data_IF_621066077793
#
_entry.id   IF_621066077793
#
_cell.length_a   1.000
_cell.length_b   1.000
_cell.length_c   1.000
_cell.angle_alpha   90.00
_cell.angle_beta   90.00
_cell.angle_gamma   90.00
#
_symmetry.space_group_name_H-M   'P 1'
#
loop_
_entity.id
_entity.type
_entity.pdbx_description
1 polymer ?
#
# COMPACT_ATOMS: atom_id res chain seq x y z
N UNK A 1 -19.15 7.94 1.32
CA UNK A 1 -18.75 8.90 -0.22
C UNK A 1 -17.91 10.16 0.63
N UNK A 2 -18.49 11.30 1.42
CA UNK A 2 -17.27 12.06 2.07
C UNK A 2 -16.42 12.43 2.24
N UNK A 3 -15.58 11.24 2.06
CA UNK A 3 -14.43 11.31 2.37
C UNK A 3 -13.19 11.53 1.03
N UNK A 4 -14.25 10.99 0.28
CA UNK A 4 -13.22 11.51 -1.68
C UNK A 4 -12.63 12.50 -2.24
N UNK A 5 -13.19 13.16 -1.79
CA UNK A 5 -12.35 14.59 -1.97
C UNK A 5 -11.28 14.81 -0.97
N UNK A 6 -11.38 14.71 0.25
CA UNK A 6 -10.39 15.25 1.34
C UNK A 6 -9.01 13.44 0.79
N UNK A 7 -9.81 12.72 0.76
CA UNK A 7 -8.64 11.50 -0.02
C UNK A 7 -7.69 12.08 -1.39
N UNK A 8 -8.48 12.42 -2.20
CA UNK A 8 -8.03 12.81 -3.32
C UNK A 8 -6.62 13.89 -3.32
N UNK A 9 -7.38 15.11 -2.50
CA UNK A 9 -6.47 16.24 -2.24
C UNK A 9 -5.49 15.80 -1.32
N UNK A 10 -5.24 14.63 -0.62
CA UNK A 10 -4.14 14.57 0.35
C UNK A 10 -3.33 13.35 -0.86
N UNK A 11 -3.84 12.80 -1.70
CA UNK A 11 -2.87 12.23 -2.67
C UNK A 11 -2.35 12.89 -3.45
N UNK A 12 -3.19 13.69 -4.20
CA UNK A 12 -2.60 14.76 -5.14
C UNK A 12 -1.50 16.16 -4.73
N UNK A 13 -1.68 16.17 -3.24
CA UNK A 13 -0.89 16.83 -2.64
C UNK A 13 0.17 16.05 -1.91
N UNK A 14 0.60 15.22 -2.20
CA UNK A 14 1.64 14.34 -1.75
C UNK A 14 3.30 14.90 -2.92
N UNK A 15 4.18 15.29 -2.54
CA UNK A 15 5.04 15.41 -3.41
C UNK A 15 5.49 14.28 -4.11
N UNK A 16 5.68 12.91 -3.67
CA UNK A 16 6.03 11.68 -4.95
C UNK A 16 5.28 11.78 -6.02
N UNK A 17 3.86 12.15 -5.91
CA UNK A 17 2.81 11.98 -6.81
C UNK A 17 2.79 12.92 -7.65
N UNK A 18 2.70 14.42 -6.71
CA UNK A 18 3.30 15.93 -8.03
C UNK A 18 4.40 16.73 -7.33
N UNK A 19 5.49 16.49 -8.23
CA UNK A 19 6.68 16.93 -7.59
C UNK A 19 6.59 18.03 -7.91
N UNK A 20 5.74 19.16 -7.14
CA UNK A 20 6.03 20.56 -7.49
C UNK A 20 6.04 21.60 -5.78
N UNK A 21 6.68 22.67 -5.71
CA UNK A 21 6.69 23.14 -4.63
C UNK A 21 5.42 23.49 -4.08
N UNK A 22 5.32 23.69 -2.91
CA UNK A 22 3.72 23.23 -2.40
C UNK A 22 2.86 24.49 -2.57
N UNK A 23 3.96 25.67 -2.52
CA UNK A 23 3.24 26.73 -3.40
C UNK A 23 2.25 26.63 -4.66
N UNK A 24 2.19 25.93 -5.43
CA UNK A 24 2.00 25.60 -6.70
C UNK A 24 1.13 24.32 -6.38
N UNK A 25 1.58 23.07 -5.76
CA UNK A 25 1.12 21.90 -5.71
C UNK A 25 -0.27 22.22 -4.81
N UNK A 26 -0.59 22.63 -4.06
CA UNK A 26 -1.95 22.80 -2.86
C UNK A 26 -2.63 23.09 -3.78
N UNK A 27 -2.61 24.47 -4.38
CA UNK A 27 -3.95 24.99 -5.33
C UNK A 27 -4.20 23.97 -6.44
N UNK A 28 -2.99 23.00 -7.16
CA UNK A 28 -3.45 22.40 -8.14
C UNK A 28 -4.12 21.22 -7.45
N UNK A 29 -3.66 20.68 -6.98
CA UNK A 29 -4.03 19.42 -5.56
C UNK A 29 -5.63 19.60 -5.40
N UNK A 30 -6.44 21.01 -4.87
CA UNK A 30 -7.81 21.11 -4.27
C UNK A 30 -8.03 21.39 -5.80
N UNK A 31 -7.64 21.58 -7.13
CA UNK A 31 -8.74 21.63 -8.17
C UNK A 31 -8.77 20.69 -8.64
N UNK A 32 -7.32 19.60 -8.83
CA UNK A 32 -7.93 18.60 -9.83
C UNK A 32 -8.64 17.02 -8.61
N UNK A 33 -8.53 17.51 -7.11
CA UNK A 33 -9.41 16.67 -6.26
C UNK A 33 -10.82 16.96 -6.32
N UNK A 34 -11.62 18.45 -6.37
CA UNK A 34 -12.51 19.11 -6.73
C UNK A 34 -13.26 18.31 -8.05
N UNK A 35 -12.49 18.40 -9.21
CA UNK A 35 -12.91 17.83 -10.36
C UNK A 35 -12.89 16.43 -10.56
N UNK A 36 -11.89 15.90 -9.93
CA UNK A 36 -12.21 14.06 -9.74
C UNK A 36 -13.12 13.05 -8.75
N UNK A 37 -13.75 14.46 -7.77
CA UNK A 37 -14.18 13.96 -6.90
C UNK A 37 -15.55 13.14 -7.33
N UNK A 38 -16.40 14.09 -8.02
CA UNK A 38 -17.30 13.24 -8.80
C UNK A 38 -17.68 12.15 -9.63
N UNK A 39 -16.59 11.84 -10.32
CA UNK A 39 -16.61 10.90 -10.89
C UNK A 39 -15.90 9.34 -9.83
N UNK A 40 -15.26 9.61 -9.09
CA UNK A 40 -14.57 8.62 -8.06
C UNK A 40 -16.00 8.37 -7.16
N UNK A 41 -16.42 9.45 -6.44
CA UNK A 41 -17.89 8.76 -5.60
C UNK A 41 -18.68 7.93 -7.08
N UNK A 42 -19.34 8.36 -7.90
CA UNK A 42 -19.88 7.29 -8.67
C UNK A 42 -19.25 6.02 -8.90
N UNK A 43 -17.81 5.74 -8.96
CA UNK A 43 -16.98 4.54 -8.86
C UNK A 43 -17.60 4.02 -7.56
N UNK A 44 -17.17 4.17 -6.44
CA UNK A 44 -17.50 3.80 -5.09
C UNK A 44 -18.43 3.86 -4.64
N UNK A 45 -19.73 4.51 -5.44
CA UNK A 45 -21.18 3.92 -4.90
C UNK A 45 -21.42 2.33 -5.85
N UNK A 46 -20.98 2.79 -7.22
CA UNK A 46 -21.08 0.92 -7.77
C UNK A 46 -20.50 0.05 -6.87
N UNK A 47 -19.31 0.20 -5.98
CA UNK A 47 -18.83 -0.42 -5.24
C UNK A 47 -19.39 -0.97 -3.80
N UNK A 48 -20.62 -0.53 -3.41
CA UNK A 48 -21.66 -0.15 -2.17
C UNK A 48 -20.62 0.61 -1.71
N UNK A 49 -20.43 2.04 -2.18
CA UNK A 49 -20.73 3.13 -1.13
C UNK A 49 -19.20 3.46 -0.78
N UNK A 50 -18.10 2.25 -0.30
CA UNK A 50 -16.90 2.95 0.46
C UNK A 50 -15.94 1.72 0.16
N UNK A 51 -14.57 2.26 0.39
CA UNK A 51 -13.77 0.96 -0.14
C UNK A 51 -13.76 0.07 0.99
N UNK A 52 -13.04 -1.19 0.36
CA UNK A 52 -13.14 -2.22 1.67
C UNK A 52 -11.28 -2.18 2.35
N UNK A 53 -10.76 -1.34 1.92
CA UNK A 53 -9.12 -1.06 2.05
C UNK A 53 -9.11 -1.22 3.25
N UNK A 54 -10.11 -0.68 4.68
CA UNK A 54 -9.41 -0.79 5.58
C UNK A 54 -10.53 -2.00 6.56
N UNK A 55 -11.61 -2.57 6.00
CA UNK A 55 -11.44 -3.53 6.74
C UNK A 55 -10.75 -4.65 6.41
N UNK A 56 -10.19 -4.98 5.11
CA UNK A 56 -9.78 -6.33 4.52
C UNK A 56 -7.83 -5.56 5.64
N UNK A 57 -7.55 -4.62 5.67
CA UNK A 57 -6.19 -4.38 6.01
C UNK A 57 -6.14 -4.32 7.65
N UNK A 58 -7.58 -4.17 8.22
CA UNK A 58 -7.96 -5.09 9.58
C UNK A 58 -7.81 -6.54 9.74
N UNK A 59 -8.75 -7.21 8.63
CA UNK A 59 -7.87 -8.71 8.88
C UNK A 59 -6.79 -9.10 8.18
N UNK A 60 -6.42 -8.58 7.88
CA UNK A 60 -4.50 -9.13 7.42
C UNK A 60 -3.98 -8.76 8.59
N UNK A 61 -4.12 -7.46 9.75
CA UNK A 61 -3.19 -7.43 10.58
C UNK A 61 -3.71 -7.73 11.81
N UNK A 62 -5.01 -8.34 11.77
CA UNK A 62 -5.45 -9.52 13.10
C UNK A 62 -4.71 -10.98 12.66
N UNK A 63 -4.51 -10.92 11.26
CA UNK A 63 -4.11 -12.51 10.61
C UNK A 63 -2.43 -12.70 11.23
N UNK A 64 -1.60 -11.40 11.15
CA UNK A 64 -0.51 -11.73 11.02
C UNK A 64 -0.24 -11.35 12.78
N UNK A 65 -0.73 -11.01 13.54
CA UNK A 65 -0.75 -10.56 14.68
C UNK A 65 -0.56 -11.87 15.71
N UNK A 66 -2.06 -12.66 15.07
CA UNK A 66 -2.42 -14.23 15.61
C UNK A 66 -1.06 -14.78 15.41
N UNK A 67 -0.27 -14.82 14.00
CA UNK A 67 0.54 -16.13 13.81
C UNK A 67 1.70 -15.52 14.33
N UNK A 68 2.04 -14.18 14.70
CA UNK A 68 3.65 -14.19 15.42
C UNK A 68 3.52 -14.12 16.88
N UNK A 69 1.86 -13.83 17.24
CA UNK A 69 1.79 -14.70 18.90
C UNK A 69 1.66 -15.87 19.69
N UNK A 70 2.19 -16.80 18.10
CA UNK A 70 2.54 -18.07 18.72
C UNK A 70 3.86 -18.37 18.86
N UNK A 71 4.62 -17.25 18.38
CA UNK A 71 5.70 -17.76 18.67
C UNK A 71 6.46 -16.44 20.28
N UNK A 72 5.90 -15.56 20.53
CA UNK A 72 5.68 -14.48 21.66
C UNK A 72 4.59 -13.53 21.92
N UNK A 73 4.36 -13.44 22.96
CA UNK A 73 2.94 -12.56 23.58
C UNK A 73 2.93 -11.48 23.07
N UNK A 74 4.31 -10.22 22.69
CA UNK A 74 4.45 -8.88 22.91
C UNK A 74 3.72 -8.60 21.65
N UNK A 75 3.69 -9.22 20.35
CA UNK A 75 3.52 -8.69 19.27
C UNK A 75 2.01 -8.02 18.93
N UNK A 76 2.14 -6.76 18.15
CA UNK A 76 0.82 -6.04 18.12
C UNK A 76 0.89 -5.04 16.63
N UNK A 77 -0.05 -5.47 15.97
CA UNK A 77 -0.05 -4.52 14.94
C UNK A 77 -0.70 -3.51 14.91
N UNK A 78 -0.55 -2.09 14.25
CA UNK A 78 -0.79 -1.31 14.01
C UNK A 78 -1.23 -0.44 12.35
N UNK A 79 -2.17 -0.21 12.03
CA UNK A 79 -1.99 0.21 10.60
C UNK A 79 -2.23 1.45 10.44
N UNK A 80 -1.49 1.86 9.23
CA UNK A 80 -0.82 3.56 9.09
C UNK A 80 -1.49 3.33 7.48
N UNK A 81 -2.08 4.28 7.08
CA UNK A 81 -2.83 4.55 5.52
C UNK A 81 -1.73 6.09 5.39
N UNK A 82 -1.54 5.98 4.35
CA UNK A 82 -0.65 7.24 3.50
C UNK A 82 -1.93 8.13 3.13
N UNK A 83 -2.64 8.30 2.33
CA UNK A 83 -4.01 9.17 1.76
C UNK A 83 -4.84 9.48 2.93
N UNK A 84 -5.04 8.37 4.04
CA UNK A 84 -6.70 8.62 4.82
C UNK A 84 -6.33 8.17 5.49
N UNK A 85 -7.43 8.14 6.81
CA UNK A 85 -7.32 7.76 8.20
C UNK A 85 -7.07 6.00 8.17
N UNK A 86 -6.72 5.44 9.09
CA UNK A 86 -5.80 5.94 9.88
C UNK A 86 -4.65 6.57 9.80
N UNK A 87 -4.06 8.17 10.04
CA UNK A 87 -3.44 8.76 9.76
C UNK A 87 -1.69 8.24 10.75
N UNK A 88 -0.65 8.65 10.34
CA UNK A 88 0.65 8.11 11.05
C UNK A 88 0.98 9.19 12.37
N UNK A 89 0.57 10.45 11.86
CA UNK A 89 -0.22 11.16 13.44
C UNK A 89 -0.78 10.78 14.25
N UNK A 90 -1.74 9.84 14.02
CA UNK A 90 -2.73 9.36 15.41
C UNK A 90 -2.22 8.30 15.76
N UNK A 91 -1.70 7.61 14.56
CA UNK A 91 -1.29 5.96 15.28
C UNK A 91 -0.06 6.01 16.18
N UNK A 92 1.15 7.47 15.46
CA UNK A 92 2.03 7.29 16.58
C UNK A 92 1.85 7.44 17.93
N UNK A 93 0.93 8.02 18.25
CA UNK A 93 0.54 8.28 19.70
C UNK A 93 -0.13 6.96 20.47
N UNK A 94 -0.34 5.61 19.54
CA UNK A 94 -0.89 4.24 20.40
C UNK A 94 0.25 3.88 20.35
N UNK A 95 1.20 3.84 19.40
CA UNK A 95 2.93 2.92 19.28
C UNK A 95 3.12 3.44 20.29
N UNK A 96 3.27 4.70 20.92
CA UNK A 96 3.55 5.20 22.15
C UNK A 96 3.42 5.08 22.84
N UNK A 97 2.36 4.67 23.22
CA UNK A 97 1.55 4.12 24.33
C UNK A 97 1.88 2.60 24.78
N UNK A 98 1.75 1.99 23.65
CA UNK A 98 2.24 0.78 23.42
C UNK A 98 3.69 0.30 23.73
N UNK A 99 4.60 1.30 23.99
CA UNK A 99 5.57 1.40 23.95
C UNK A 99 6.74 0.31 23.44
N UNK A 100 6.98 -0.22 22.28
CA UNK A 100 7.94 -1.22 21.57
C UNK A 100 9.18 -0.83 21.86
N UNK A 101 10.14 -1.77 21.82
CA UNK A 101 11.12 -1.91 21.55
C UNK A 101 11.90 -1.54 20.39
N UNK A 102 11.46 -2.16 19.26
CA UNK A 102 11.21 -2.30 18.34
C UNK A 102 10.16 -2.03 17.39
N UNK A 103 10.02 -1.59 16.37
CA UNK A 103 8.81 -1.59 14.99
C UNK A 103 9.67 -2.28 13.90
N UNK A 104 8.87 -2.94 13.08
CA UNK A 104 8.52 -3.76 11.84
C UNK A 104 7.70 -2.87 10.95
N UNK A 105 8.26 -2.05 9.88
CA UNK A 105 7.17 -1.26 8.99
C UNK A 105 7.22 -2.43 7.75
N UNK A 106 6.19 -3.03 7.79
CA UNK A 106 5.57 -3.32 6.37
C UNK A 106 4.82 -3.13 5.45
N UNK A 107 4.87 -2.02 4.45
CA UNK A 107 4.12 -1.65 3.23
C UNK A 107 3.33 -2.86 2.95
N UNK A 108 2.01 -2.89 2.87
CA UNK A 108 1.14 -4.10 1.88
C UNK A 108 1.26 -4.01 0.71
N UNK A 109 2.33 -3.48 -0.15
CA UNK A 109 2.69 -3.23 -1.31
C UNK A 109 4.43 -4.11 -1.63
N UNK A 110 3.86 -5.35 -2.47
CA UNK A 110 4.98 -6.16 -2.56
C UNK A 110 6.09 -5.51 -3.47
N UNK A 111 5.75 -4.67 -4.13
CA UNK A 111 6.89 -4.16 -5.14
C UNK A 111 6.70 -2.81 -4.55
N UNK A 112 7.92 -2.00 -4.62
CA UNK A 112 8.39 -1.15 -4.02
C UNK A 112 8.04 0.52 -5.28
N UNK A 113 7.91 1.28 -4.79
CA UNK A 113 7.47 2.38 -5.48
C UNK A 113 7.88 3.75 -4.56
N UNK A 114 8.42 4.78 -5.09
CA UNK A 114 8.89 6.12 -4.58
C UNK A 114 7.60 6.91 -4.18
N UNK A 115 6.27 6.50 -5.22
CA UNK A 115 5.07 7.12 -5.21
C UNK A 115 4.22 6.59 -3.67
N UNK A 116 4.51 5.49 -3.45
CA UNK A 116 3.64 4.74 -2.63
C UNK A 116 4.58 3.67 -1.39
N UNK A 117 5.26 2.97 -1.21
CA UNK A 117 5.88 2.73 0.32
C UNK A 117 6.98 3.35 0.02
N UNK A 118 7.72 4.14 -0.91
CA UNK A 118 8.40 5.29 0.27
C UNK A 118 7.67 6.76 0.31
N UNK A 119 6.82 6.86 -0.15
CA UNK A 119 6.22 8.09 0.48
C UNK A 119 5.73 7.73 1.71
N UNK A 120 4.95 6.50 2.25
CA UNK A 120 4.29 6.33 3.29
C UNK A 120 5.71 6.66 4.33
N UNK A 121 6.65 5.68 4.19
CA UNK A 121 7.81 5.08 5.01
C UNK A 121 8.60 6.26 5.11
N UNK A 122 8.41 6.90 4.35
CA UNK A 122 9.11 8.99 4.69
C UNK A 122 8.45 9.49 5.68
N UNK A 123 6.80 9.35 5.73
CA UNK A 123 6.07 10.04 6.35
C UNK A 123 5.84 9.34 7.28
N UNK A 124 5.77 8.08 8.00
CA UNK A 124 5.77 7.27 9.39
C UNK A 124 7.55 8.17 9.86
N UNK A 125 8.48 7.85 9.15
CA UNK A 125 9.31 8.29 9.71
C UNK A 125 9.93 9.72 10.42
N UNK A 126 9.63 10.79 9.77
CA UNK A 126 9.11 12.30 9.98
C UNK A 126 8.31 12.41 11.08
N UNK A 127 7.13 11.55 11.21
CA UNK A 127 6.28 11.62 12.20
C UNK A 127 7.23 10.95 13.67
N UNK A 128 7.51 10.15 13.75
CA UNK A 128 8.93 9.46 14.50
C UNK A 128 9.27 10.27 14.61
N UNK A 129 10.09 11.03 14.21
CA UNK A 129 11.33 12.38 14.43
C UNK A 129 10.71 13.67 15.35
N UNK A 130 9.23 13.52 15.06
CA UNK A 130 8.87 14.74 14.93
C UNK A 130 8.07 14.55 16.81
N UNK A 131 7.59 13.30 17.03
CA UNK A 131 7.21 12.90 18.15
C UNK A 131 8.16 12.36 19.34
N UNK A 132 9.60 12.18 18.91
CA UNK A 132 10.67 11.68 19.50
C UNK A 132 10.59 10.14 19.87
N UNK A 133 10.03 9.47 18.93
CA UNK A 133 9.99 7.81 19.36
C UNK A 133 10.94 7.65 18.72
N UNK A 134 11.49 6.61 19.89
CA UNK A 134 13.32 6.33 20.48
C UNK A 134 13.67 4.94 19.39
N UNK A 135 12.31 4.13 19.76
CA UNK A 135 12.06 2.39 19.21
C UNK A 135 12.83 2.50 18.10
N UNK A 136 13.43 1.39 18.17
CA UNK A 136 14.68 0.77 16.61
C UNK A 136 13.22 0.61 15.81
N UNK A 137 13.57 0.92 14.41
CA UNK A 137 12.71 0.77 13.29
C UNK A 137 12.97 0.34 12.56
N UNK A 138 13.09 -1.30 12.02
CA UNK A 138 13.04 -1.96 10.36
C UNK A 138 11.79 -1.87 9.64
N UNK A 139 12.67 -2.26 8.44
CA UNK A 139 12.01 -1.45 7.35
C UNK A 139 12.06 -2.91 6.75
N UNK A 140 10.89 -3.29 6.15
CA UNK A 140 10.44 -4.60 4.85
C UNK A 140 10.14 -3.47 3.59
N UNK A 141 11.24 -3.53 2.69
CA UNK A 141 11.23 -2.29 1.91
C UNK A 141 9.84 -2.49 0.44
N UNK A 142 10.36 -4.50 0.57
CA UNK A 142 9.21 -5.00 -0.29
C UNK A 142 9.80 -6.27 -0.43
N UNK A 143 8.71 -7.08 -1.34
CA UNK A 143 8.67 -8.57 -1.42
C UNK A 143 8.27 -8.95 -2.60
N UNK A 144 8.72 -8.54 -4.24
CA UNK A 144 7.78 -8.64 -5.06
C UNK A 144 7.86 -10.47 -6.11
N UNK A 145 9.08 -11.04 -4.95
CA UNK A 145 9.26 -12.26 -5.51
C UNK A 145 9.51 -13.36 -4.34
N UNK A 146 9.20 -13.08 -3.37
CA UNK A 146 9.18 -13.66 -2.05
C UNK A 146 8.55 -14.94 -2.23
N UNK A 147 8.64 -15.91 -2.24
CA UNK A 147 8.26 -17.24 -2.33
C UNK A 147 7.17 -17.58 -2.05
N UNK A 148 6.61 -17.04 -0.37
CA UNK A 148 5.25 -17.75 0.00
C UNK A 148 4.53 -16.93 -0.37
N UNK A 149 4.76 -15.40 -0.69
CA UNK A 149 3.77 -14.47 -1.16
C UNK A 149 3.34 -15.28 -2.87
N UNK A 150 4.29 -15.29 -3.56
CA UNK A 150 4.56 -15.75 -4.77
C UNK A 150 3.04 -17.56 -4.73
N UNK A 151 3.57 -18.00 -3.21
CA UNK A 151 3.26 -19.35 -3.54
C UNK A 151 1.46 -19.23 -3.30
N UNK A 152 1.16 -17.76 -2.62
CA UNK A 152 -0.27 -17.48 -2.01
C UNK A 152 -1.11 -16.91 -2.80
N UNK A 153 -0.11 -16.12 -4.17
CA UNK A 153 -0.76 -15.74 -4.77
C UNK A 153 -1.56 -16.67 -5.85
N UNK A 154 -0.25 -17.64 -6.01
CA UNK A 154 -0.72 -18.49 -7.55
C UNK A 154 -1.96 -19.70 -6.92
N UNK A 155 -1.61 -20.34 -5.42
CA UNK A 155 -2.77 -20.53 -4.85
C UNK A 155 -4.26 -20.27 -5.13
N UNK A 156 -4.11 -18.98 -5.40
CA UNK A 156 -5.73 -17.79 -5.16
C UNK A 156 -6.10 -18.35 -6.75
N UNK A 157 -4.96 -17.92 -7.59
CA UNK A 157 -5.35 -17.94 -9.08
C UNK A 157 -6.11 -19.30 -9.31
N UNK A 158 -5.15 -20.53 -8.64
CA UNK A 158 -5.73 -21.61 -9.27
C UNK A 158 -6.90 -22.13 -8.69
N UNK A 159 -8.08 -21.69 -7.43
CA UNK A 159 -9.30 -21.30 -6.64
C UNK A 159 -10.18 -20.43 -8.21
N UNK A 160 -9.86 -19.77 -9.12
CA UNK A 160 -10.67 -19.08 -9.75
C UNK A 160 -10.12 -19.48 -11.43
N UNK A 161 -9.42 -20.57 -11.66
CA UNK A 161 -9.24 -21.27 -13.11
C UNK A 161 -9.70 -22.98 -12.95
N UNK A 162 -10.08 -22.76 -14.18
CA UNK A 162 -10.10 -24.42 -14.27
C UNK A 162 -9.48 -24.97 -14.69
N UNK A 163 -8.71 -26.20 -14.21
CA UNK A 163 -7.68 -26.77 -14.09
C UNK A 163 -7.57 -27.49 -15.40
N UNK A 164 -8.56 -28.43 -15.25
CA UNK A 164 -8.89 -29.01 -16.71
C UNK A 164 -8.92 -28.06 -17.91
N UNK A 165 -9.00 -27.46 -17.75
CA UNK A 165 -9.01 -26.28 -19.30
C UNK A 165 -8.06 -25.07 -19.66
N UNK A 166 -6.79 -25.55 -18.85
CA UNK A 166 -5.92 -24.28 -18.99
C UNK A 166 -5.31 -24.19 -20.33
N UNK A 167 -5.22 -24.71 -21.45
CA UNK A 167 -5.17 -24.49 -23.07
C UNK A 167 -6.11 -23.78 -23.10
N UNK A 168 -6.94 -23.10 -22.73
CA UNK A 168 -8.22 -22.28 -23.56
C UNK A 168 -7.96 -20.99 -22.77
N UNK A 169 -7.26 -20.53 -21.29
CA UNK A 169 -7.28 -19.96 -20.39
C UNK A 169 -5.93 -18.97 -20.61
N UNK A 170 -6.49 -17.43 -20.83
CA UNK A 170 -5.79 -16.77 -20.71
C UNK A 170 -5.59 -15.83 -19.18
N UNK A 171 -4.41 -15.72 -18.70
CA UNK A 171 -4.28 -14.47 -16.92
C UNK A 171 -3.48 -13.37 -17.77
N UNK A 172 -4.60 -12.18 -17.45
CA UNK A 172 -4.46 -10.91 -17.87
C UNK A 172 -3.96 -10.68 -16.43
N UNK A 173 -2.77 -9.99 -16.53
CA UNK A 173 -1.92 -8.93 -15.22
C UNK A 173 -2.54 -7.90 -15.51
N UNK A 174 -2.93 -7.28 -14.39
CA UNK A 174 -2.68 -5.32 -14.85
C UNK A 174 -2.19 -5.10 -13.58
N UNK A 175 -1.25 -3.99 -14.10
CA UNK A 175 -0.69 -3.40 -13.07
C UNK A 175 -0.85 -1.72 -13.09
N UNK A 176 -0.57 -1.12 -12.07
CA UNK A 176 -1.16 0.80 -11.99
C UNK A 176 0.07 0.97 -13.03
N UNK A 177 -0.14 2.03 -14.36
CA UNK A 177 1.13 2.51 -15.19
C UNK A 177 1.71 3.75 -14.09
N UNK A 178 3.32 3.40 -13.96
CA UNK A 178 3.66 4.78 -13.58
C UNK A 178 4.48 5.72 -14.58
N UNK A 179 4.46 7.21 -14.54
CA UNK A 179 4.83 8.24 -15.82
C UNK A 179 6.43 7.72 -16.28
N UNK A 180 6.90 6.93 -17.50
CA UNK A 180 8.00 6.73 -17.93
C UNK A 180 9.24 7.62 -17.02
N UNK A 181 9.14 8.57 -17.20
CA UNK A 181 10.21 9.81 -16.25
C UNK A 181 10.48 8.91 -15.07
N UNK A 182 9.79 8.81 -14.07
CA UNK A 182 9.44 7.78 -12.85
C UNK A 182 10.70 6.68 -13.24
N UNK A 183 10.45 5.97 -13.73
CA UNK A 183 11.70 4.54 -14.34
C UNK A 183 12.70 5.26 -14.94
N UNK A 184 12.77 5.86 -15.96
CA UNK A 184 14.30 6.61 -15.94
C UNK A 184 14.75 7.13 -14.57
N UNK A 185 14.22 7.92 -13.86
CA UNK A 185 14.98 8.13 -12.65
C UNK A 185 15.04 7.39 -11.40
N UNK A 186 15.10 6.34 -11.83
CA UNK A 186 15.15 4.38 -11.11
C UNK A 186 14.27 3.92 -10.04
N UNK A 187 12.94 4.54 -10.44
CA UNK A 187 12.26 3.64 -9.29
C UNK A 187 12.07 2.42 -10.21
N UNK A 188 11.79 1.30 -9.26
CA UNK A 188 11.91 -0.57 -9.62
C UNK A 188 11.15 -0.33 -9.54
N UNK A 189 9.35 -0.18 -9.50
CA UNK A 189 8.34 -0.84 -9.49
C UNK A 189 8.11 -1.30 -10.67
N UNK A 190 8.07 -1.07 -11.98
CA UNK A 190 7.94 -2.22 -13.32
C UNK A 190 8.82 -3.20 -13.38
N UNK A 191 10.04 -2.97 -12.98
CA UNK A 191 10.87 -4.16 -12.72
C UNK A 191 10.58 -5.34 -12.07
N UNK A 192 10.09 -4.41 -10.95
CA UNK A 192 9.57 -5.57 -9.75
C UNK A 192 8.29 -6.06 -9.72
N UNK A 193 6.99 -5.48 -10.29
CA UNK A 193 5.86 -6.05 -10.93
C UNK A 193 6.05 -7.23 -12.15
N UNK A 194 7.33 -6.83 -13.39
CA UNK A 194 7.47 -7.52 -14.28
C UNK A 194 8.51 -9.45 -13.76
N UNK A 195 8.99 -9.29 -12.59
CA UNK A 195 9.57 -9.83 -11.90
C UNK A 195 8.53 -10.88 -11.02
N UNK A 196 7.53 -10.18 -10.28
CA UNK A 196 6.30 -10.47 -9.71
C UNK A 196 5.57 -11.42 -10.75
N UNK A 197 5.17 -11.20 -12.08
CA UNK A 197 4.37 -11.76 -12.93
C UNK A 197 5.40 -13.18 -13.38
N UNK A 198 7.01 -12.74 -13.66
CA UNK A 198 7.52 -14.10 -13.94
C UNK A 198 7.45 -15.14 -13.37
N UNK A 199 7.95 -15.08 -11.88
CA UNK A 199 7.71 -16.02 -11.00
C UNK A 199 6.29 -16.92 -10.84
N UNK A 200 5.11 -16.05 -10.59
CA UNK A 200 3.82 -16.73 -10.68
C UNK A 200 3.58 -17.64 -12.00
N UNK A 201 4.34 -16.66 -12.97
CA UNK A 201 4.09 -17.87 -14.30
C UNK A 201 4.98 -19.11 -14.25
N UNK A 202 5.92 -19.07 -13.94
CA UNK A 202 6.73 -20.09 -13.47
C UNK A 202 6.21 -20.66 -12.37
N UNK A 203 5.79 -20.51 -11.41
CA UNK A 203 4.65 -21.18 -10.35
C UNK A 203 3.40 -22.04 -10.75
N UNK A 204 2.63 -21.35 -11.98
CA UNK A 204 1.37 -21.90 -12.45
C UNK A 204 2.06 -22.95 -13.47
N UNK A 205 2.69 -23.10 -14.63
CA UNK A 205 3.00 -24.22 -15.41
C UNK A 205 3.94 -25.33 -14.36
#
# INVERSE_FOLDING_TARGET
LDAVEPFLFNLFNDPAIISLPTIFRYPLAKLISKRRAPIAKAIYEEMGGKSPILEETETQAKAIEKSLQQEADDYKCFIVMRCWNPRAQDVIKKVKKFNPEQIILLPLYPQYSNATSGSSLKEWLDVCKQENLKSETKIICCYPTEKDFILSYANLIKTKIDINNLTETTLIFSAHGLPENKIRQGDPYQWQVESTVQELVKKLS
#
